data_IF_293236606003
#
_entry.id   IF_293236606003
#
_cell.length_a   1.000
_cell.length_b   1.000
_cell.length_c   1.000
_cell.angle_alpha   90.00
_cell.angle_beta   90.00
_cell.angle_gamma   90.00
#
_symmetry.space_group_name_H-M   'P 1'
#
loop_
_entity.id
_entity.type
_entity.pdbx_description
1 polymer ?
#
# COMPACT_ATOMS: atom_id res chain seq x y z
N UNK A 1 -17.06 2.56 14.21
CA UNK A 1 -16.70 0.98 13.86
C UNK A 1 -15.88 1.04 12.09
N UNK A 2 -14.51 1.39 12.47
CA UNK A 2 -14.14 1.42 11.07
C UNK A 2 -14.19 0.49 10.08
N UNK A 3 -14.46 1.09 8.68
CA UNK A 3 -14.93 0.94 7.51
C UNK A 3 -13.53 0.45 7.27
N UNK A 4 -12.85 -1.41 7.02
CA UNK A 4 -11.49 -1.89 6.25
C UNK A 4 -12.02 -2.70 5.22
N UNK A 5 -13.53 -2.55 4.69
CA UNK A 5 -13.61 -3.58 3.47
C UNK A 5 -13.66 -3.15 2.20
N UNK A 6 -12.86 -2.50 1.80
CA UNK A 6 -13.32 -1.63 0.42
C UNK A 6 -12.53 -2.25 -0.24
N UNK A 7 -12.20 -3.67 -0.71
CA UNK A 7 -11.63 -4.55 -1.99
C UNK A 7 -12.86 -4.21 -2.69
N UNK A 8 -13.79 -4.00 -2.90
CA UNK A 8 -14.55 -3.85 -4.08
C UNK A 8 -14.48 -2.41 -5.02
N UNK A 9 -14.10 -1.56 -4.02
CA UNK A 9 -13.82 -0.13 -4.04
C UNK A 9 -12.30 -0.67 -4.88
N UNK A 10 -11.53 -1.02 -4.50
CA UNK A 10 -10.10 -1.06 -4.62
C UNK A 10 -9.82 -1.40 -5.94
N UNK A 11 -10.64 -2.93 -6.11
CA UNK A 11 -10.85 -3.77 -7.47
C UNK A 11 -11.44 -2.97 -8.67
N UNK A 12 -12.17 -1.92 -8.21
CA UNK A 12 -12.94 -0.92 -9.15
C UNK A 12 -11.76 0.03 -9.81
N UNK A 13 -11.29 0.71 -8.74
CA UNK A 13 -10.06 1.67 -8.87
C UNK A 13 -8.61 1.02 -9.38
N UNK A 14 -8.29 -0.02 -9.29
CA UNK A 14 -7.68 -0.73 -10.18
C UNK A 14 -8.19 -0.74 -11.48
N UNK A 15 -8.83 -1.34 -11.77
CA UNK A 15 -9.56 -1.39 -13.36
C UNK A 15 -9.52 -0.05 -14.29
N UNK A 16 -10.04 1.03 -13.32
CA UNK A 16 -9.97 2.12 -13.69
C UNK A 16 -8.25 3.11 -13.93
N UNK A 17 -7.47 2.63 -13.25
CA UNK A 17 -6.09 2.37 -13.43
C UNK A 17 -5.64 3.10 -14.27
N UNK A 18 -5.91 2.05 -15.41
CA UNK A 18 -5.55 1.23 -16.69
C UNK A 18 -5.77 3.15 -17.55
N UNK A 19 -6.18 4.29 -17.07
CA UNK A 19 -6.37 5.27 -17.68
C UNK A 19 -5.60 6.48 -16.72
N UNK A 20 -5.83 6.32 -15.51
CA UNK A 20 -5.73 7.27 -14.62
C UNK A 20 -3.96 7.25 -14.16
N UNK A 21 -3.44 8.26 -14.08
CA UNK A 21 -1.89 9.03 -13.89
C UNK A 21 -1.49 8.90 -12.25
N UNK A 22 -2.57 8.12 -11.54
CA UNK A 22 -2.76 8.29 -10.01
C UNK A 22 -2.23 6.44 -9.93
N UNK A 23 -1.27 6.69 -8.82
CA UNK A 23 -0.50 5.51 -8.39
C UNK A 23 -1.86 5.48 -6.50
N UNK A 24 -2.28 3.80 -6.72
CA UNK A 24 -3.16 3.21 -5.59
C UNK A 24 -2.48 2.35 -4.52
N UNK A 25 -2.35 3.09 -3.44
CA UNK A 25 -1.87 2.38 -2.59
C UNK A 25 -2.64 1.53 -1.62
N UNK A 26 -2.31 0.51 -1.48
CA UNK A 26 -2.93 -0.85 -0.73
C UNK A 26 -2.57 -1.23 0.35
N UNK A 27 -3.55 -0.71 1.76
CA UNK A 27 -2.37 -1.25 3.18
C UNK A 27 -3.17 -2.55 3.19
N UNK A 28 -3.07 -3.86 3.97
CA UNK A 28 -3.20 -4.61 4.04
C UNK A 28 -3.05 -4.68 5.51
N UNK A 29 -3.64 -4.64 6.53
CA UNK A 29 -4.22 -4.67 7.74
C UNK A 29 -4.59 -5.65 8.94
N UNK A 30 -4.29 -6.21 9.65
CA UNK A 30 -4.99 -7.20 10.76
C UNK A 30 -5.78 -6.27 11.68
N UNK A 31 -7.16 -6.26 11.94
CA UNK A 31 -7.61 -5.73 13.44
C UNK A 31 -6.63 -5.97 14.54
N UNK A 32 -6.48 -7.37 14.80
CA UNK A 32 -5.95 -8.08 16.31
C UNK A 32 -4.47 -7.70 15.92
N UNK A 33 -3.33 -7.15 14.85
CA UNK A 33 -2.07 -7.11 15.19
C UNK A 33 -1.91 -5.48 15.61
N UNK A 34 -0.98 -4.98 16.77
CA UNK A 34 -0.76 -3.71 17.06
C UNK A 34 -0.26 -2.84 15.77
N UNK A 35 0.94 -3.67 15.05
CA UNK A 35 1.60 -3.22 14.51
C UNK A 35 0.82 -2.84 13.01
N UNK A 36 -0.23 -3.58 12.93
CA UNK A 36 -0.83 -3.26 11.45
C UNK A 36 -2.02 -1.99 12.17
N UNK A 37 -2.36 -1.72 13.27
CA UNK A 37 -3.30 -1.14 13.86
C UNK A 37 -2.58 0.63 13.70
N UNK A 38 -1.16 0.84 14.24
CA UNK A 38 -0.29 1.65 14.25
C UNK A 38 0.19 1.93 12.80
N UNK A 39 0.06 1.33 11.70
CA UNK A 39 0.12 1.37 10.64
C UNK A 39 -0.70 2.22 9.79
N UNK A 40 -1.81 1.66 10.01
CA UNK A 40 -3.17 2.44 9.26
C UNK A 40 -3.38 3.54 9.92
N UNK A 41 -3.51 3.88 11.54
CA UNK A 41 -3.73 5.15 11.69
C UNK A 41 -2.64 6.70 11.10
N UNK A 42 -1.30 5.92 10.61
CA UNK A 42 -0.37 6.74 10.07
C UNK A 42 -0.80 7.12 8.84
N UNK A 43 -1.43 6.16 8.28
CA UNK A 43 -2.04 6.19 6.74
C UNK A 43 -3.23 6.76 6.60
N UNK A 44 -4.05 6.73 7.47
CA UNK A 44 -5.41 7.34 7.36
C UNK A 44 -4.66 8.65 7.55
N UNK A 45 -4.09 9.28 8.47
CA UNK A 45 -3.45 10.54 7.87
C UNK A 45 -2.96 11.30 7.06
N UNK A 46 -1.89 10.27 6.40
CA UNK A 46 -1.52 10.11 4.71
C UNK A 46 -2.60 10.78 3.92
N UNK A 47 -3.79 9.99 4.09
CA UNK A 47 -5.01 9.88 3.30
C UNK A 47 -5.29 11.69 3.16
N UNK A 48 -5.78 11.52 4.67
CA UNK A 48 -6.45 12.73 4.89
C UNK A 48 -5.93 14.56 4.50
N UNK A 49 -4.59 14.05 4.39
CA UNK A 49 -3.55 15.65 4.34
C UNK A 49 -3.16 15.59 2.67
N UNK A 50 -4.02 14.22 1.77
CA UNK A 50 -3.01 14.51 0.03
C UNK A 50 -4.39 13.59 0.13
N UNK A 51 -4.88 14.25 -1.41
CA UNK A 51 -5.73 13.95 -2.30
C UNK A 51 -5.11 13.46 -3.61
N UNK A 52 -3.83 13.46 -3.74
CA UNK A 52 -2.90 12.89 -5.01
C UNK A 52 -2.85 11.80 -5.03
N UNK A 53 -3.11 10.87 -3.84
CA UNK A 53 -2.91 9.21 -3.83
C UNK A 53 -4.12 8.76 -2.87
N UNK A 54 -4.35 7.89 -3.75
CA UNK A 54 -5.77 6.90 -3.39
C UNK A 54 -4.98 5.94 -2.67
N UNK A 55 -5.46 5.63 -1.34
CA UNK A 55 -4.86 5.28 0.30
C UNK A 55 -6.15 4.13 0.04
N UNK A 56 -5.89 2.98 0.10
CA UNK A 56 -6.85 2.04 0.94
C UNK A 56 -6.08 1.26 1.77
N UNK A 57 -6.69 1.25 2.47
CA UNK A 57 -6.81 0.43 3.89
C UNK A 57 -7.69 -1.14 4.42
N UNK A 58 -7.09 -2.34 4.23
CA UNK A 58 -8.16 -3.16 3.90
C UNK A 58 -7.62 -4.35 4.37
N UNK A 59 -9.09 -4.52 5.08
CA UNK A 59 -9.07 -6.09 6.45
C UNK A 59 -8.37 -7.28 5.74
N UNK A 60 -7.26 -7.48 5.78
CA UNK A 60 -6.90 -8.89 5.22
C UNK A 60 -7.28 -9.71 5.81
N UNK A 61 -7.23 -10.02 6.94
CA UNK A 61 -8.22 -11.72 7.25
C UNK A 61 -9.55 -11.79 6.58
N UNK A 62 -10.41 -10.78 6.03
CA UNK A 62 -11.66 -10.73 5.56
C UNK A 62 -10.74 -11.43 3.82
N UNK A 63 -10.02 -10.42 3.06
CA UNK A 63 -9.20 -10.47 2.07
C UNK A 63 -8.32 -11.80 2.02
N UNK A 64 -7.99 -12.68 3.07
CA UNK A 64 -6.97 -13.84 2.77
C UNK A 64 -6.47 -14.07 1.23
N UNK A 65 -7.40 -14.86 0.65
CA UNK A 65 -7.12 -15.09 -0.91
C UNK A 65 -6.33 -13.96 -1.14
N UNK A 66 -6.33 -13.32 -1.50
CA UNK A 66 -6.51 -11.94 -1.89
C UNK A 66 -4.80 -11.59 -1.86
N UNK A 67 -4.71 -11.17 -0.52
CA UNK A 67 -3.54 -11.21 0.42
C UNK A 67 -2.66 -12.42 0.15
N UNK A 68 -2.74 -13.18 0.45
CA UNK A 68 -2.27 -14.69 -0.18
C UNK A 68 -1.63 -14.93 -1.53
N UNK A 69 -2.85 -14.32 -2.61
CA UNK A 69 -2.11 -14.15 -4.32
C UNK A 69 -1.56 -13.05 -4.47
N UNK A 70 -0.87 -11.90 -3.49
CA UNK A 70 0.27 -10.99 -3.71
C UNK A 70 1.57 -11.69 -2.20
N UNK A 71 1.69 -13.10 -2.02
CA UNK A 71 2.34 -13.44 -1.15
C UNK A 71 2.65 -12.77 0.09
N UNK A 72 1.45 -12.27 0.73
CA UNK A 72 1.70 -11.40 1.96
C UNK A 72 1.34 -12.42 2.86
N UNK A 73 2.47 -12.89 3.69
CA UNK A 73 2.05 -13.67 4.77
C UNK A 73 2.39 -13.36 5.93
N UNK A 74 2.38 -11.78 6.01
CA UNK A 74 2.34 -10.92 7.39
C UNK A 74 1.97 -9.47 7.00
N UNK A 75 1.53 -8.65 8.29
CA UNK A 75 0.99 -7.80 8.07
C UNK A 75 1.91 -6.68 9.25
N UNK A 76 1.66 -5.48 9.25
CA UNK A 76 1.14 -4.44 7.67
C UNK A 76 1.77 -5.10 6.09
N UNK A 77 1.30 -4.80 5.73
CA UNK A 77 1.77 -5.00 3.39
C UNK A 77 1.42 -3.96 3.04
N UNK A 78 1.96 -3.59 2.75
CA UNK A 78 2.24 -2.11 1.38
C UNK A 78 1.87 -2.59 0.18
N UNK A 79 1.68 -2.74 -1.01
CA UNK A 79 1.39 -2.23 -2.27
C UNK A 79 1.16 -1.27 -2.77
N UNK A 80 1.72 -1.00 -4.08
CA UNK A 80 1.70 0.04 -4.75
C UNK A 80 1.09 -0.21 -6.18
N UNK A 81 0.01 0.06 -6.80
CA UNK A 81 -0.54 -0.36 -7.76
C UNK A 81 -0.67 0.93 -8.93
N UNK A 82 -0.26 0.46 -10.30
CA UNK A 82 -0.10 1.77 -11.26
C UNK A 82 -0.18 1.27 -12.41
N UNK A 83 -1.47 2.02 -13.36
CA UNK A 83 -2.03 0.95 -14.49
C UNK A 83 -2.22 -0.50 -14.10
N UNK A 84 -2.89 -0.25 -13.20
CA UNK A 84 -3.01 -2.14 -12.82
C UNK A 84 -2.68 -2.82 -12.50
N UNK A 85 -0.85 -1.96 -12.84
CA UNK A 85 0.22 -3.33 -12.27
C UNK A 85 1.38 -2.71 -10.95
N UNK A 86 1.50 -3.92 -10.32
CA UNK A 86 2.52 -3.39 -8.92
C UNK A 86 3.35 -2.93 -9.17
N UNK A 87 3.64 -1.96 -8.62
CA UNK A 87 5.50 -1.06 -8.16
C UNK A 87 6.05 -1.48 -7.85
N UNK A 88 7.39 -1.69 -8.54
CA UNK A 88 8.65 -1.65 -7.71
C UNK A 88 9.34 -0.91 -6.45
N UNK A 89 8.58 -1.52 -4.84
CA UNK A 89 9.55 -1.20 -3.71
C UNK A 89 10.76 -1.91 -3.61
N UNK A 90 11.80 -1.51 -3.99
CA UNK A 90 13.02 -1.46 -3.28
C UNK A 90 13.46 -1.54 -2.31
N UNK A 91 13.97 -2.25 -1.05
CA UNK A 91 14.66 -2.01 0.16
C UNK A 91 16.11 -2.79 0.21
N UNK A 92 16.55 -2.18 0.91
CA UNK A 92 18.34 -2.59 1.01
C UNK A 92 18.07 -4.19 1.56
N UNK A 93 18.80 -4.66 1.36
CA UNK A 93 19.07 -6.14 2.12
C UNK A 93 17.88 -7.04 1.92
N UNK A 94 16.57 -6.56 0.74
CA UNK A 94 15.66 -7.60 0.78
C UNK A 94 15.55 -7.73 -0.54
N UNK A 95 15.47 -9.26 -0.75
CA UNK A 95 14.86 -9.48 -2.56
C UNK A 95 13.41 -9.13 -3.09
N UNK A 96 12.84 -9.18 -2.37
CA UNK A 96 11.46 -8.95 -2.55
C UNK A 96 11.22 -7.27 -2.74
N UNK A 97 10.82 -6.99 -4.28
CA UNK A 97 10.66 -5.49 -4.47
C UNK A 97 8.92 -5.31 -5.42
N UNK A 98 8.19 -6.31 -4.77
CA UNK A 98 6.35 -5.46 -5.23
C UNK A 98 5.69 -5.31 -3.80
N UNK A 99 5.88 -5.00 -2.33
CA UNK A 99 5.33 -5.24 -1.15
C UNK A 99 6.37 -4.48 -0.35
N UNK A 100 5.93 -3.84 0.44
CA UNK A 100 6.53 -3.38 1.73
C UNK A 100 5.80 -4.03 3.19
N UNK A 101 6.28 -5.12 3.66
CA UNK A 101 6.20 -5.36 5.13
C UNK A 101 6.59 -5.47 6.59
N UNK A 102 6.34 -4.91 7.42
CA UNK A 102 6.34 -4.79 8.36
C UNK A 102 5.93 -3.01 8.74
N UNK A 103 7.22 -2.73 9.71
CA UNK A 103 6.56 -1.39 10.42
C UNK A 103 7.72 -0.28 10.78
N UNK A 104 7.90 0.69 10.26
CA UNK A 104 9.28 1.87 9.90
C UNK A 104 8.54 3.16 10.57
N UNK A 105 9.29 4.40 11.16
CA UNK A 105 8.35 5.45 11.55
C UNK A 105 7.66 6.00 11.01
N UNK A 106 7.18 7.35 11.49
CA UNK A 106 5.84 8.09 10.35
C UNK A 106 6.55 8.87 9.12
N UNK A 107 7.31 9.40 9.76
CA UNK A 107 8.66 9.94 8.31
C UNK A 107 8.48 9.03 7.00
N UNK A 108 9.23 7.77 7.42
CA UNK A 108 9.41 6.95 6.59
C UNK A 108 8.26 6.29 5.78
N UNK A 109 7.24 6.28 6.55
CA UNK A 109 6.09 5.84 5.49
C UNK A 109 5.66 7.10 4.73
N UNK A 110 6.03 8.55 5.07
CA UNK A 110 5.50 9.62 4.07
C UNK A 110 6.58 9.40 3.09
N UNK A 111 7.89 9.38 3.09
CA UNK A 111 8.81 8.92 2.53
C UNK A 111 8.31 7.99 1.35
N UNK A 112 8.45 6.74 1.76
CA UNK A 112 7.41 5.36 0.85
C UNK A 112 6.36 5.71 0.18
N UNK A 113 6.20 6.83 0.48
CA UNK A 113 4.72 7.15 -0.27
C UNK A 113 4.65 8.14 -1.20
N UNK A 114 5.44 9.25 -1.02
CA UNK A 114 6.15 10.11 -1.78
C UNK A 114 6.77 9.13 -3.00
N UNK A 115 7.77 8.78 -2.58
CA UNK A 115 8.69 7.75 -3.24
C UNK A 115 7.55 6.73 -4.45
N UNK A 116 6.88 6.22 -3.57
CA UNK A 116 5.70 4.87 -4.63
C UNK A 116 5.45 5.73 -5.95
N UNK A 117 4.73 7.48 -5.85
CA UNK A 117 4.13 8.16 -6.81
C UNK A 117 5.00 8.56 -7.26
N UNK A 118 6.64 8.86 -7.20
CA UNK A 118 7.61 9.34 -7.63
C UNK A 118 8.27 7.68 -9.21
N UNK A 119 8.05 6.82 -8.47
CA UNK A 119 8.45 5.68 -9.36
C UNK A 119 7.24 5.59 -10.17
N UNK A 120 5.94 5.16 -9.31
CA UNK A 120 4.72 5.05 -10.41
C UNK A 120 4.88 5.78 -11.90
N UNK A 121 5.37 7.53 -11.84
CA UNK A 121 4.94 8.48 -12.59
C UNK A 121 6.50 8.38 -13.78
N UNK A 122 7.89 8.08 -12.96
CA UNK A 122 8.78 8.36 -13.11
C UNK A 122 9.68 6.60 -14.25
N UNK A 123 9.02 5.62 -13.43
CA UNK A 123 9.67 4.38 -13.72
C UNK A 123 10.88 4.03 -13.25
N UNK A 124 11.36 4.79 -12.25
CA UNK A 124 12.99 4.56 -11.65
C UNK A 124 12.90 4.22 -10.34
N UNK A 125 13.35 2.72 -9.84
CA UNK A 125 13.47 2.12 -9.20
C UNK A 125 13.64 2.53 -8.13
N UNK A 126 12.78 2.36 -6.86
CA UNK A 126 12.59 3.03 -5.09
C UNK A 126 13.81 2.19 -4.37
N UNK A 127 14.64 2.95 -3.94
CA UNK A 127 15.39 2.52 -2.27
C UNK A 127 14.93 3.05 -1.31
N UNK A 128 14.06 2.43 -0.54
CA UNK A 128 13.29 2.97 1.07
C UNK A 128 14.05 2.11 1.79
N UNK A 129 14.24 2.91 3.09
CA UNK A 129 15.07 2.63 4.14
C UNK A 129 14.41 3.19 5.21
#
# INVERSE_FOLDING_TARGET
MEQLDEWNQVNSELNKSCEDRKPRFVLFVEKWNPFSLHAARIFRKIKAESSEQDIFIVDADKLFSIASGFGIIGTPALIVFFRGMPVKIKRRGWEEDVKYVGVTSESNYYNIVHMGREQAITGNPLICD
#
